data_IF_290265578136
#
_entry.id   IF_290265578136
#
_cell.length_a   1.000
_cell.length_b   1.000
_cell.length_c   1.000
_cell.angle_alpha   90.00
_cell.angle_beta   90.00
_cell.angle_gamma   90.00
#
_symmetry.space_group_name_H-M   'P 1'
#
loop_
_entity.id
_entity.type
_entity.pdbx_description
1 polymer ?
#
# COMPACT_ATOMS: atom_id res chain seq x y z
N UNK A 1 -24.38 -0.42 -52.27
CA UNK A 1 -24.69 0.33 -51.10
C UNK A 1 -23.40 0.16 -50.01
N UNK A 2 -22.88 1.37 -49.85
CA UNK A 2 -21.66 1.01 -48.98
C UNK A 2 -21.53 2.36 -47.97
N UNK A 3 -22.34 1.51 -46.77
CA UNK A 3 -22.22 2.90 -45.61
C UNK A 3 -21.22 2.90 -44.80
N UNK A 4 -20.60 4.17 -44.36
CA UNK A 4 -19.63 4.40 -43.97
C UNK A 4 -19.89 4.04 -42.46
N UNK A 5 -18.50 4.00 -41.71
CA UNK A 5 -17.41 4.55 -41.60
C UNK A 5 -17.87 5.61 -40.68
N UNK A 6 -17.86 5.42 -38.91
CA UNK A 6 -17.76 6.83 -37.94
C UNK A 6 -18.11 6.20 -37.14
N UNK A 7 -17.18 5.31 -36.16
CA UNK A 7 -17.27 5.11 -34.49
C UNK A 7 -15.76 5.21 -34.07
N UNK A 8 -14.99 6.28 -34.73
CA UNK A 8 -13.66 6.49 -34.08
C UNK A 8 -14.40 7.12 -32.74
N UNK A 9 -13.24 7.14 -31.30
CA UNK A 9 -12.79 7.51 -30.50
C UNK A 9 -13.88 7.91 -28.86
N UNK A 10 -14.02 6.73 -28.04
CA UNK A 10 -14.72 7.05 -26.53
C UNK A 10 -13.78 6.11 -25.94
N UNK A 11 -13.64 6.70 -25.03
CA UNK A 11 -12.48 5.67 -24.05
C UNK A 11 -10.83 5.82 -24.21
N UNK A 12 -11.38 7.18 -24.16
CA UNK A 12 -9.63 7.64 -23.78
C UNK A 12 -9.97 8.57 -22.42
N UNK A 13 -10.63 7.95 -21.29
CA UNK A 13 -10.21 8.98 -20.20
C UNK A 13 -9.69 7.53 -19.01
N UNK A 14 -8.90 6.83 -19.11
CA UNK A 14 -8.37 6.86 -18.36
C UNK A 14 -7.35 7.44 -17.52
N UNK A 15 -8.18 8.10 -16.31
CA UNK A 15 -8.19 8.95 -15.42
C UNK A 15 -7.10 8.80 -14.86
N UNK A 16 -5.65 9.34 -15.02
CA UNK A 16 -4.54 8.72 -14.28
C UNK A 16 -4.34 8.85 -12.75
N UNK A 17 -5.60 8.20 -11.90
CA UNK A 17 -5.55 8.13 -10.29
C UNK A 17 -4.05 7.17 -10.45
N UNK A 18 -2.71 7.87 -10.01
CA UNK A 18 -1.69 7.11 -9.32
C UNK A 18 -2.26 6.29 -8.28
N UNK A 19 -2.34 4.97 -8.46
CA UNK A 19 -2.61 3.99 -7.57
C UNK A 19 -1.02 4.25 -6.65
N UNK A 20 -1.33 5.11 -5.61
CA UNK A 20 -0.40 5.32 -4.44
C UNK A 20 -0.76 4.10 -3.77
N UNK A 21 0.53 2.69 -4.41
CA UNK A 21 0.18 1.83 -3.38
C UNK A 21 0.87 1.95 -1.76
N UNK A 22 0.02 2.24 -0.49
CA UNK A 22 0.12 2.24 0.80
C UNK A 22 1.32 1.00 0.60
N UNK A 23 2.58 1.48 1.45
CA UNK A 23 3.70 0.91 1.80
C UNK A 23 3.35 -0.38 3.34
N UNK A 24 3.25 -1.03 2.91
CA UNK A 24 3.16 -2.04 4.23
C UNK A 24 4.01 -2.02 5.27
N UNK A 25 3.97 -1.36 6.25
CA UNK A 25 5.02 -0.54 7.29
C UNK A 25 5.49 -2.37 7.99
N UNK A 26 5.02 -3.50 8.09
CA UNK A 26 5.08 -4.56 8.49
C UNK A 26 6.27 -5.19 7.46
N UNK A 27 6.50 -5.06 6.58
CA UNK A 27 7.48 -5.38 5.68
C UNK A 27 8.94 -4.73 5.86
N UNK A 28 9.05 -3.89 6.99
CA UNK A 28 10.30 -2.92 7.74
C UNK A 28 10.20 -3.20 9.10
N UNK A 29 9.27 -3.93 9.27
CA UNK A 29 9.20 -4.22 11.38
C UNK A 29 8.58 -2.94 11.96
N UNK A 30 7.74 -2.47 10.63
CA UNK A 30 7.17 -1.49 11.62
C UNK A 30 5.88 -2.30 11.97
N UNK A 31 5.60 -2.54 13.15
CA UNK A 31 4.39 -3.19 13.98
C UNK A 31 3.57 -2.29 14.46
N UNK A 32 2.16 -2.46 15.04
CA UNK A 32 1.27 -1.21 15.67
C UNK A 32 0.75 -2.39 16.81
N UNK A 33 1.15 -2.98 17.15
CA UNK A 33 1.24 -4.21 17.90
C UNK A 33 2.08 -4.80 18.85
N UNK A 34 1.90 -5.25 19.98
CA UNK A 34 3.53 -5.30 21.09
C UNK A 34 3.16 -7.05 20.61
N UNK A 35 2.69 -7.34 21.02
CA UNK A 35 2.79 -8.80 20.81
C UNK A 35 3.28 -9.60 19.29
N UNK A 36 3.10 -8.89 18.38
CA UNK A 36 3.40 -9.15 17.21
C UNK A 36 4.61 -8.28 16.63
N UNK A 37 4.92 -7.29 17.21
CA UNK A 37 6.59 -7.19 17.58
C UNK A 37 7.32 -7.63 17.99
N UNK A 38 7.11 -7.97 19.28
CA UNK A 38 7.62 -9.20 20.31
C UNK A 38 7.55 -10.92 19.77
N UNK A 39 6.74 -11.33 18.89
CA UNK A 39 6.75 -12.20 18.14
C UNK A 39 7.98 -12.41 17.70
N UNK A 40 7.85 -11.24 15.95
CA UNK A 40 8.66 -11.22 15.37
C UNK A 40 10.08 -10.84 15.74
N UNK A 41 10.34 -10.21 16.78
CA UNK A 41 12.23 -10.06 17.70
C UNK A 41 12.42 -11.07 18.31
N UNK A 42 11.76 -12.09 18.87
CA UNK A 42 12.01 -13.73 19.24
C UNK A 42 12.01 -14.32 17.81
N UNK A 43 11.65 -14.46 16.68
CA UNK A 43 11.80 -14.82 15.37
C UNK A 43 12.85 -14.62 15.10
N UNK A 44 12.91 -13.68 14.88
CA UNK A 44 14.56 -13.27 14.15
C UNK A 44 15.50 -12.99 14.69
N UNK A 45 15.50 -13.10 16.31
CA UNK A 45 16.54 -12.59 17.01
C UNK A 45 17.27 -11.33 17.11
N UNK A 46 16.62 -10.48 16.46
CA UNK A 46 16.77 -9.23 16.68
C UNK A 46 15.97 -8.37 17.86
N UNK A 47 16.34 -7.07 18.59
CA UNK A 47 15.68 -6.41 19.28
C UNK A 47 15.27 -5.48 18.97
N UNK A 48 13.74 -5.70 20.13
CA UNK A 48 12.74 -4.82 19.64
C UNK A 48 13.00 -2.79 20.39
N UNK A 49 12.46 -2.67 18.90
CA UNK A 49 12.46 -1.29 19.59
C UNK A 49 11.01 -0.43 19.61
N UNK A 50 10.18 0.01 20.90
CA UNK A 50 9.00 0.64 20.83
C UNK A 50 9.40 2.11 21.14
N UNK A 51 7.84 2.84 20.37
CA UNK A 51 7.83 4.17 20.09
C UNK A 51 6.60 3.94 20.73
N UNK A 52 6.65 4.98 21.70
CA UNK A 52 5.57 5.80 22.57
C UNK A 52 5.23 7.19 21.59
N UNK A 53 4.33 7.24 21.35
CA UNK A 53 3.39 8.45 20.66
C UNK A 53 2.64 8.92 21.87
N UNK A 54 3.01 10.59 22.27
CA UNK A 54 2.06 10.87 22.84
C UNK A 54 0.92 11.72 22.19
N UNK A 55 -0.16 11.34 21.57
CA UNK A 55 -1.02 11.63 21.02
C UNK A 55 -2.03 12.61 22.00
N UNK A 56 -2.39 14.00 21.62
CA UNK A 56 -3.33 14.83 22.59
C UNK A 56 -4.75 14.11 22.96
#
# INVERSE_FOLDING_TARGET
>A
MMAMSWLWIGVLASSGASNVQKLDPARYGWFSDYEAARAEARRSGKPIFLVFRCEP
#
